data_IF_837617129355
#
_entry.id   IF_837617129355
#
_cell.length_a   1.000
_cell.length_b   1.000
_cell.length_c   1.000
_cell.angle_alpha   90.00
_cell.angle_beta   90.00
_cell.angle_gamma   90.00
#
_symmetry.space_group_name_H-M   'P 1'
#
loop_
_entity.id
_entity.type
_entity.pdbx_description
1 polymer ?
#
# COMPACT_ATOMS: atom_id res chain seq x y z
N UNK A 1 -9.13 42.72 51.65
CA UNK A 1 -7.92 42.67 50.92
C UNK A 1 -7.22 41.71 49.77
N UNK A 2 -7.47 42.11 48.19
CA UNK A 2 -6.80 41.74 46.95
C UNK A 2 -6.64 43.00 46.43
N UNK A 3 -4.82 43.58 46.45
CA UNK A 3 -5.05 44.37 45.80
C UNK A 3 -4.91 45.03 44.20
N UNK A 4 -5.77 45.79 43.66
CA UNK A 4 -6.02 45.90 42.19
C UNK A 4 -4.48 46.75 41.64
N UNK A 5 -3.81 45.91 40.69
CA UNK A 5 -2.65 46.94 40.03
C UNK A 5 -3.05 46.18 38.88
N UNK A 6 -3.27 47.62 37.45
CA UNK A 6 -3.69 47.49 36.22
C UNK A 6 -2.08 47.88 35.80
N UNK A 7 -1.69 47.33 34.42
CA UNK A 7 -0.39 48.20 33.79
C UNK A 7 -0.86 49.11 33.29
N UNK A 8 0.62 50.38 33.20
CA UNK A 8 0.05 51.67 32.50
C UNK A 8 -0.31 51.43 31.06
N UNK A 9 -1.06 52.30 30.56
CA UNK A 9 -1.13 52.86 29.33
C UNK A 9 0.18 53.03 28.95
N UNK A 10 0.16 52.28 27.57
CA UNK A 10 1.27 52.74 26.99
C UNK A 10 0.94 53.92 25.43
N UNK A 11 1.50 54.68 25.47
CA UNK A 11 1.25 55.97 24.40
C UNK A 11 1.19 55.41 22.93
N UNK A 12 0.51 55.19 22.58
CA UNK A 12 0.18 54.89 20.85
C UNK A 12 1.35 56.02 20.17
N UNK A 13 2.50 55.76 20.24
CA UNK A 13 3.31 56.84 19.29
C UNK A 13 3.17 56.33 17.84
N UNK A 14 2.32 56.86 17.08
CA UNK A 14 2.13 56.38 15.48
C UNK A 14 3.06 56.56 14.63
N UNK A 15 4.13 55.69 14.58
CA UNK A 15 4.78 55.95 13.46
C UNK A 15 4.35 55.43 12.33
N UNK A 16 4.12 56.81 11.44
CA UNK A 16 3.65 55.95 9.79
C UNK A 16 5.07 55.72 9.24
N UNK A 17 4.96 54.13 9.01
CA UNK A 17 5.62 53.78 8.10
C UNK A 17 5.19 54.18 6.30
N UNK A 18 5.95 55.09 5.23
CA UNK A 18 5.63 55.14 4.14
C UNK A 18 5.66 54.17 3.65
N UNK A 19 4.40 53.37 3.47
CA UNK A 19 4.00 52.11 2.46
C UNK A 19 2.80 52.75 1.17
N UNK A 20 3.17 53.46 0.73
CA UNK A 20 2.86 53.75 -0.93
C UNK A 20 2.51 52.30 -1.50
N UNK A 21 1.61 51.90 -1.29
CA UNK A 21 1.15 50.73 -2.07
C UNK A 21 -0.27 52.04 -3.30
N UNK A 22 0.23 51.31 -4.52
CA UNK A 22 -0.64 51.89 -5.37
C UNK A 22 -1.93 50.89 -5.55
N UNK A 23 -3.23 51.72 -5.16
CA UNK A 23 -4.16 50.66 -5.12
C UNK A 23 -5.08 50.49 -6.82
N UNK A 24 -5.25 49.19 -6.90
CA UNK A 24 -5.49 48.98 -8.34
C UNK A 24 -7.23 49.11 -8.23
N UNK A 25 -7.66 50.63 -9.20
CA UNK A 25 -8.68 50.28 -9.23
C UNK A 25 -9.19 49.64 -10.61
N UNK A 26 -9.70 48.66 -10.49
CA UNK A 26 -10.84 47.93 -12.23
C UNK A 26 -12.28 48.99 -12.17
N UNK A 27 -12.49 49.55 -12.96
CA UNK A 27 -13.64 49.48 -13.45
C UNK A 27 -14.23 48.26 -14.52
N UNK A 28 -15.49 48.11 -14.07
CA UNK A 28 -17.02 47.92 -14.89
C UNK A 28 -17.22 48.63 -15.82
N UNK A 29 -18.14 47.73 -16.83
CA UNK A 29 -18.61 48.65 -17.75
C UNK A 29 -19.70 49.48 -17.64
N UNK A 30 -20.65 48.80 -16.44
CA UNK A 30 -21.47 49.77 -15.62
C UNK A 30 -21.12 50.74 -14.93
N UNK A 31 -19.71 51.29 -14.57
CA UNK A 31 -19.47 52.27 -14.17
C UNK A 31 -19.51 52.22 -12.31
N UNK A 32 -19.16 50.87 -11.83
CA UNK A 32 -18.95 50.66 -10.29
C UNK A 32 -17.41 50.80 -10.64
N UNK A 33 -16.59 51.43 -9.57
CA UNK A 33 -15.36 51.07 -9.20
C UNK A 33 -15.13 50.21 -7.86
N UNK A 34 -14.27 49.46 -7.92
CA UNK A 34 -13.81 48.40 -7.06
C UNK A 34 -12.41 48.74 -6.75
N UNK A 35 -12.36 49.29 -5.60
CA UNK A 35 -10.86 49.65 -5.03
C UNK A 35 -10.26 48.02 -4.08
N UNK A 36 -9.85 47.75 -4.09
CA UNK A 36 -9.11 47.02 -3.23
C UNK A 36 -7.94 47.37 -2.22
N UNK A 37 -8.54 47.31 -1.08
CA UNK A 37 -7.17 47.91 -0.35
C UNK A 37 -5.95 46.90 -0.33
N UNK A 38 -4.67 47.73 -0.22
CA UNK A 38 -3.76 47.03 -0.27
C UNK A 38 -3.26 45.02 0.84
N UNK A 39 -3.87 45.93 1.86
CA UNK A 39 -4.29 44.43 3.02
C UNK A 39 -5.12 43.32 2.66
N UNK A 40 -6.06 43.20 1.08
CA UNK A 40 -6.65 42.62 0.77
C UNK A 40 -5.75 41.87 -0.20
N UNK A 41 -5.45 42.52 -1.06
CA UNK A 41 -4.00 41.71 -1.88
C UNK A 41 -3.40 41.07 -1.09
N UNK A 42 -2.55 41.87 0.17
CA UNK A 42 -1.03 41.04 0.68
C UNK A 42 -1.84 39.46 1.26
N UNK A 43 -3.45 39.58 1.93
CA UNK A 43 -4.00 38.46 2.87
C UNK A 43 -4.29 37.53 1.46
N UNK A 44 -4.88 37.92 0.14
CA UNK A 44 -5.01 36.69 -0.53
C UNK A 44 -3.76 36.60 -1.43
N UNK A 45 -2.55 37.08 -1.37
CA UNK A 45 -1.34 36.78 -1.52
C UNK A 45 -0.47 35.82 -0.99
N UNK A 46 -0.91 35.89 0.65
CA UNK A 46 -0.25 34.92 1.63
C UNK A 46 -1.33 33.90 1.57
N UNK A 47 -2.29 33.93 1.40
CA UNK A 47 -3.31 32.52 0.78
C UNK A 47 -2.57 31.86 -0.03
N UNK A 48 -2.43 32.05 -1.10
CA UNK A 48 -2.19 31.62 -2.44
C UNK A 48 -0.73 31.26 -2.09
N UNK A 49 0.33 31.74 -1.87
CA UNK A 49 1.20 30.78 -1.33
C UNK A 49 1.68 30.13 -0.37
N UNK A 50 0.43 30.10 0.74
CA UNK A 50 0.28 28.87 1.82
C UNK A 50 -0.21 27.62 1.06
N UNK A 51 -1.32 27.88 0.03
CA UNK A 51 -2.32 27.02 -0.87
C UNK A 51 -0.82 26.74 -1.62
N UNK A 52 -0.09 27.01 -2.34
CA UNK A 52 1.02 26.96 -3.12
C UNK A 52 2.17 26.05 -2.42
N UNK A 53 2.46 26.54 -1.07
CA UNK A 53 3.28 25.72 -0.28
C UNK A 53 2.58 24.40 0.11
N UNK A 54 1.27 24.41 0.42
CA UNK A 54 0.79 22.80 0.73
C UNK A 54 0.75 21.90 -0.60
N UNK A 55 0.67 22.45 -1.70
CA UNK A 55 0.85 21.42 -2.97
C UNK A 55 2.34 20.93 -3.46
N UNK A 56 2.92 22.30 -3.38
CA UNK A 56 4.65 22.06 -3.86
C UNK A 56 5.48 21.49 -2.78
N UNK A 57 5.24 21.12 -1.69
CA UNK A 57 6.08 21.11 -0.45
C UNK A 57 6.47 19.44 -0.33
N UNK A 58 4.90 18.94 -0.59
CA UNK A 58 5.18 17.64 -0.99
C UNK A 58 5.93 16.66 -1.77
N UNK A 59 5.72 17.69 -3.02
CA UNK A 59 6.26 16.88 -4.52
C UNK A 59 7.69 17.27 -4.11
N UNK A 60 8.19 18.34 -4.04
CA UNK A 60 10.15 19.04 -3.80
C UNK A 60 10.20 17.48 -1.97
N UNK A 61 9.66 17.58 -1.24
CA UNK A 61 10.14 16.42 -0.31
C UNK A 61 10.15 15.50 -0.83
N UNK A 62 9.03 14.31 -1.82
CA UNK A 62 9.35 13.28 -2.62
C UNK A 62 10.30 13.57 -3.67
N UNK A 63 10.95 14.52 -4.49
CA UNK A 63 11.38 14.84 -5.49
C UNK A 63 13.27 14.93 -4.20
N UNK A 64 13.19 15.35 -3.29
CA UNK A 64 14.52 15.39 -2.44
C UNK A 64 15.17 13.64 -1.74
N UNK A 65 13.64 13.39 -1.30
CA UNK A 65 13.45 11.87 -0.78
C UNK A 65 13.76 11.07 -2.18
N UNK A 66 14.67 10.68 -1.96
CA UNK A 66 15.17 9.61 -3.60
C UNK A 66 14.52 8.44 -3.39
N UNK A 67 14.53 7.65 -4.55
CA UNK A 67 13.95 6.07 -4.71
C UNK A 67 14.63 5.57 -3.34
N UNK A 68 13.73 4.28 -2.82
CA UNK A 68 13.27 3.54 -1.61
C UNK A 68 14.84 3.00 -2.09
N UNK A 69 16.65 2.53 -1.71
CA UNK A 69 17.29 1.82 -1.66
C UNK A 69 16.51 0.09 -1.59
N UNK A 70 16.18 -0.73 -2.24
CA UNK A 70 15.86 -1.91 -2.00
C UNK A 70 17.55 -2.94 -1.56
N UNK A 71 18.55 -2.48 -1.97
CA UNK A 71 20.34 -3.28 -1.79
C UNK A 71 20.51 -3.41 -0.22
N UNK A 72 20.63 -4.71 -0.02
CA UNK A 72 20.52 -5.31 1.10
C UNK A 72 19.58 -5.47 2.25
N UNK A 73 18.23 -4.94 1.73
CA UNK A 73 17.06 -5.19 2.40
C UNK A 73 16.32 -6.56 2.40
N UNK A 74 15.60 -6.84 3.23
CA UNK A 74 15.45 -8.25 3.11
C UNK A 74 14.02 -8.21 3.16
N UNK A 75 13.16 -8.83 2.27
CA UNK A 75 12.12 -9.06 1.98
C UNK A 75 11.04 -10.30 2.37
N UNK A 76 10.29 -10.48 2.69
CA UNK A 76 9.29 -11.25 2.52
C UNK A 76 7.87 -11.68 1.59
N UNK A 77 8.05 -12.54 0.93
CA UNK A 77 6.52 -12.68 -0.18
C UNK A 77 5.77 -13.71 0.13
N UNK A 78 4.78 -13.47 0.47
CA UNK A 78 4.07 -14.71 0.65
C UNK A 78 3.18 -15.08 -0.28
N UNK A 79 2.71 -16.88 -0.80
CA UNK A 79 2.07 -16.70 -2.29
C UNK A 79 3.38 -16.12 -3.02
N UNK A 80 4.76 -16.37 -3.31
CA UNK A 80 5.91 -15.75 -3.78
C UNK A 80 6.07 -17.01 -4.76
N UNK A 81 5.54 -18.00 -5.05
CA UNK A 81 5.74 -19.54 -5.88
C UNK A 81 5.61 -19.31 -6.70
N UNK A 82 4.80 -18.49 -7.42
CA UNK A 82 3.85 -18.61 -8.60
C UNK A 82 2.88 -16.87 -8.99
N UNK A 83 2.73 -16.59 -9.78
CA UNK A 83 1.62 -15.40 -10.17
C UNK A 83 2.45 -14.05 -9.62
N UNK A 84 1.44 -13.52 -9.47
CA UNK A 84 1.69 -12.10 -9.14
C UNK A 84 2.89 -12.20 -7.83
N UNK A 85 2.79 -13.12 -7.02
CA UNK A 85 3.79 -12.87 -5.69
C UNK A 85 5.37 -13.76 -6.09
N UNK A 86 5.40 -14.50 -7.12
CA UNK A 86 7.31 -14.52 -7.71
C UNK A 86 7.13 -13.49 -8.63
N UNK A 87 6.17 -12.86 -9.61
CA UNK A 87 6.97 -11.30 -10.16
C UNK A 87 7.42 -10.52 -9.17
N UNK A 88 6.66 -10.50 -7.97
CA UNK A 88 7.02 -9.51 -7.07
C UNK A 88 8.32 -9.74 -6.05
N UNK A 89 8.88 -10.75 -6.01
CA UNK A 89 9.60 -11.87 -5.51
C UNK A 89 11.07 -10.99 -6.59
N UNK A 90 10.80 -11.51 -8.06
CA UNK A 90 12.01 -10.97 -8.95
C UNK A 90 12.03 -9.56 -8.81
N UNK A 91 10.91 -8.72 -9.23
CA UNK A 91 11.38 -7.59 -8.96
C UNK A 91 12.04 -7.18 -8.28
N UNK A 92 11.67 -7.31 -6.66
CA UNK A 92 12.88 -7.26 -5.57
C UNK A 92 14.26 -7.57 -5.50
N UNK A 93 14.16 -8.73 -5.94
CA UNK A 93 15.55 -9.22 -6.85
C UNK A 93 16.24 -8.30 -7.45
N UNK A 94 15.80 -7.83 -8.65
CA UNK A 94 16.31 -7.20 -9.71
C UNK A 94 16.61 -5.95 -9.03
N UNK A 95 15.73 -5.28 -7.77
CA UNK A 95 16.43 -3.86 -6.96
C UNK A 95 17.29 -4.01 -6.08
N UNK A 96 17.59 -5.31 -6.14
CA UNK A 96 18.54 -5.61 -5.16
C UNK A 96 18.52 -6.15 -3.78
N UNK A 97 17.63 -6.38 -3.31
CA UNK A 97 16.67 -6.99 -1.96
C UNK A 97 17.27 -8.70 -1.90
N UNK A 98 17.31 -9.35 -0.47
CA UNK A 98 17.20 -10.17 -0.09
C UNK A 98 15.59 -10.74 -0.31
N UNK A 99 15.74 -11.76 -0.93
CA UNK A 99 14.26 -12.56 -0.69
C UNK A 99 13.92 -13.44 -0.44
N UNK A 100 13.10 -13.78 0.34
CA UNK A 100 12.36 -14.87 0.89
C UNK A 100 11.19 -14.96 0.31
N UNK A 101 11.21 -16.13 -0.25
CA UNK A 101 9.49 -16.26 -0.64
C UNK A 101 8.60 -17.66 -0.02
N UNK A 102 7.33 -17.18 0.77
CA UNK A 102 7.01 -18.14 1.12
C UNK A 102 5.36 -18.85 0.75
N UNK A 103 5.37 -20.29 0.84
CA UNK A 103 4.10 -21.02 0.23
C UNK A 103 3.39 -22.35 1.00
N UNK A 104 2.75 -23.13 0.38
CA UNK A 104 2.67 -24.12 0.96
C UNK A 104 3.57 -25.42 0.05
N UNK A 105 4.04 -25.73 -0.87
CA UNK A 105 4.49 -26.28 -1.92
C UNK A 105 5.92 -26.02 -2.14
N UNK A 106 6.70 -27.13 -1.27
CA UNK A 106 7.71 -26.79 -1.33
C UNK A 106 8.74 -27.36 -2.59
N UNK A 107 8.24 -28.44 -3.59
CA UNK A 107 8.38 -28.20 -4.91
C UNK A 107 8.42 -26.85 -5.88
N UNK A 108 7.22 -26.55 -5.47
CA UNK A 108 7.00 -24.86 -6.53
C UNK A 108 7.92 -23.95 -6.03
N UNK A 109 8.53 -23.51 -4.75
CA UNK A 109 9.28 -22.48 -4.21
C UNK A 109 10.85 -22.99 -4.58
N UNK A 110 10.78 -24.13 -4.48
CA UNK A 110 12.57 -24.77 -4.79
C UNK A 110 12.55 -24.25 -6.40
N UNK A 111 11.92 -24.14 -7.38
CA UNK A 111 11.82 -24.22 -8.73
C UNK A 111 11.61 -22.36 -9.30
N UNK A 112 11.51 -21.64 -8.03
CA UNK A 112 10.30 -20.59 -7.68
C UNK A 112 11.94 -19.67 -7.32
N UNK A 113 12.98 -19.84 -6.10
CA UNK A 113 14.18 -19.44 -5.84
C UNK A 113 14.75 -19.41 -6.88
N UNK A 114 15.06 -20.36 -7.92
CA UNK A 114 15.83 -20.35 -9.16
C UNK A 114 15.62 -19.12 -10.00
N UNK A 115 14.55 -18.95 -10.64
CA UNK A 115 14.39 -17.90 -11.19
C UNK A 115 14.78 -16.83 -11.17
N UNK A 116 13.77 -16.35 -9.21
CA UNK A 116 13.61 -15.41 -8.54
C UNK A 116 15.28 -14.77 -8.35
N UNK A 117 16.36 -16.29 -8.15
CA UNK A 117 17.68 -15.83 -7.51
C UNK A 117 18.26 -15.23 -9.27
N UNK A 118 17.90 -15.72 -10.50
CA UNK A 118 18.50 -15.44 -11.66
C UNK A 118 18.21 -13.86 -11.89
N UNK A 119 17.50 -13.11 -11.44
CA UNK A 119 17.23 -11.94 -11.32
C UNK A 119 17.83 -10.83 -10.64
N UNK A 120 18.73 -11.85 -9.53
CA UNK A 120 19.41 -10.56 -8.66
C UNK A 120 20.63 -9.82 -9.38
N UNK A 121 20.86 -9.02 -8.52
CA UNK A 121 22.11 -7.76 -9.87
C UNK A 121 23.34 -8.41 -9.00
N UNK A 122 23.37 -8.74 -7.97
CA UNK A 122 24.48 -9.05 -7.18
C UNK A 122 24.46 -10.88 -6.54
N UNK A 123 25.79 -11.17 -6.77
CA UNK A 123 26.22 -12.11 -6.13
C UNK A 123 25.96 -12.88 -4.54
N UNK A 124 25.98 -11.63 -4.01
CA UNK A 124 25.37 -11.16 -2.28
C UNK A 124 24.64 -11.42 -2.07
N UNK A 125 23.22 -11.20 -3.00
CA UNK A 125 22.09 -11.24 -2.65
C UNK A 125 21.69 -12.70 -2.23
N UNK A 126 21.11 -12.67 -0.98
CA UNK A 126 20.17 -14.30 -0.99
C UNK A 126 19.13 -14.17 -1.33
N UNK A 127 18.42 -14.98 -2.16
CA UNK A 127 17.32 -15.75 -2.41
C UNK A 127 16.92 -16.91 -1.63
N UNK A 128 16.05 -17.54 -0.88
CA UNK A 128 15.49 -18.88 -0.15
C UNK A 128 13.88 -18.59 -0.05
N UNK A 129 13.35 -20.10 0.42
CA UNK A 129 12.10 -19.66 0.52
C UNK A 129 12.28 -20.79 2.22
N UNK A 130 10.50 -20.50 2.77
CA UNK A 130 9.98 -21.49 3.59
C UNK A 130 8.47 -21.76 3.30
N UNK A 131 8.60 -22.91 4.02
CA UNK A 131 7.43 -23.42 3.79
C UNK A 131 6.45 -23.25 4.65
N UNK A 132 4.96 -22.71 4.23
CA UNK A 132 4.15 -22.33 5.90
C UNK A 132 2.82 -22.00 4.70
N UNK A 133 1.70 -22.93 6.00
CA UNK A 133 0.10 -22.56 5.71
C UNK A 133 -0.15 -21.46 6.43
N UNK A 134 -0.22 -20.05 5.13
CA UNK A 134 -0.34 -18.42 6.19
C UNK A 134 -2.15 -18.65 6.91
N UNK A 135 -2.77 -19.51 6.73
CA UNK A 135 -3.84 -19.89 7.64
C UNK A 135 -3.67 -20.42 8.99
N UNK A 136 -2.51 -20.67 8.98
CA UNK A 136 -2.45 -21.06 10.66
C UNK A 136 -1.00 -20.34 11.34
N UNK A 137 -1.35 -20.07 12.25
CA UNK A 137 -0.83 -18.72 12.66
C UNK A 137 0.69 -19.31 13.38
N UNK A 138 0.61 -20.59 14.04
CA UNK A 138 1.77 -20.98 14.60
C UNK A 138 3.10 -21.62 13.07
N UNK A 139 2.48 -22.02 12.33
CA UNK A 139 2.89 -22.28 11.49
C UNK A 139 3.92 -21.04 10.74
N UNK A 140 3.07 -19.54 10.29
CA UNK A 140 3.50 -18.49 10.31
C UNK A 140 4.80 -17.92 11.03
N UNK A 141 4.26 -17.92 12.25
CA UNK A 141 5.75 -17.50 13.33
C UNK A 141 6.81 -18.49 13.50
N UNK A 142 6.65 -20.08 13.47
CA UNK A 142 7.90 -20.84 12.79
C UNK A 142 8.48 -19.98 11.37
N UNK A 143 8.15 -20.15 10.35
CA UNK A 143 8.03 -19.89 9.37
C UNK A 143 8.88 -18.28 9.26
N UNK A 144 8.28 -17.13 9.47
CA UNK A 144 9.04 -16.05 10.22
C UNK A 144 10.10 -15.90 10.68
N UNK A 145 10.48 -16.35 11.92
CA UNK A 145 11.50 -16.69 12.39
C UNK A 145 12.29 -17.83 11.45
N UNK A 146 12.29 -18.79 10.86
CA UNK A 146 13.24 -19.13 10.02
C UNK A 146 13.64 -18.17 8.99
N UNK A 147 13.05 -17.45 8.25
CA UNK A 147 13.21 -16.43 7.35
C UNK A 147 14.19 -15.88 8.19
N UNK A 148 14.04 -14.95 8.86
CA UNK A 148 15.19 -14.16 9.88
C UNK A 148 16.74 -14.35 9.99
N UNK A 149 16.31 -15.85 10.24
CA UNK A 149 17.60 -16.59 10.98
C UNK A 149 18.47 -16.89 10.02
N UNK A 150 18.23 -16.53 8.50
CA UNK A 150 18.61 -16.86 7.28
C UNK A 150 19.38 -15.75 6.59
N UNK A 151 18.44 -14.83 6.46
CA UNK A 151 18.49 -13.78 5.51
C UNK A 151 18.47 -12.54 6.82
N UNK A 152 18.00 -12.52 7.88
CA UNK A 152 18.48 -11.29 8.83
C UNK A 152 17.05 -10.87 9.34
N UNK A 153 16.85 -9.76 9.85
CA UNK A 153 15.11 -8.74 10.37
C UNK A 153 14.47 -8.85 8.91
N UNK A 154 13.31 -8.87 8.71
CA UNK A 154 12.39 -8.54 7.42
C UNK A 154 12.25 -6.99 7.80
N UNK A 155 12.74 -6.46 6.58
CA UNK A 155 12.39 -4.98 6.31
C UNK A 155 11.13 -4.50 5.58
N UNK A 156 10.76 -5.67 4.38
CA UNK A 156 9.52 -5.49 4.12
C UNK A 156 8.64 -6.67 3.85
N UNK A 157 7.32 -6.80 4.29
CA UNK A 157 6.61 -8.37 4.12
C UNK A 157 5.50 -7.73 2.39
N UNK A 158 5.24 -8.29 1.80
CA UNK A 158 4.22 -8.51 0.67
C UNK A 158 3.36 -9.62 0.98
N UNK A 159 2.38 -9.60 1.49
CA UNK A 159 1.00 -10.18 2.13
C UNK A 159 0.15 -10.77 0.92
N UNK A 160 0.76 -11.58 -0.31
CA UNK A 160 0.35 -11.68 -1.37
C UNK A 160 -0.59 -13.28 -1.60
N UNK A 161 -0.04 -13.49 -0.21
CA UNK A 161 -0.75 -15.39 -0.47
C UNK A 161 -2.29 -15.24 -0.38
N UNK A 162 -3.34 -16.00 -1.09
CA UNK A 162 -4.64 -15.81 -1.37
C UNK A 162 -5.23 -16.73 -2.37
N UNK A 163 -6.69 -17.08 -2.20
CA UNK A 163 -6.91 -17.92 -3.24
C UNK A 163 -8.73 -17.13 -3.73
N UNK A 164 -9.31 -17.81 -4.19
CA UNK A 164 -11.05 -17.54 -5.40
C UNK A 164 -11.21 -18.88 -5.21
N UNK A 165 -12.91 -18.90 -5.21
CA UNK A 165 -13.49 -19.84 -5.44
C UNK A 165 -14.51 -19.34 -5.87
N UNK A 166 -14.86 -18.93 -6.70
CA UNK A 166 -16.28 -18.50 -7.72
C UNK A 166 -17.10 -19.58 -7.89
N UNK A 167 -18.10 -19.68 -7.55
CA UNK A 167 -18.80 -19.92 -7.70
C UNK A 167 -20.95 -18.91 -7.67
N UNK A 168 -22.13 -19.53 -7.98
CA UNK A 168 -22.87 -18.81 -7.33
C UNK A 168 -23.24 -19.46 -5.76
N UNK A 169 -23.64 -18.06 -5.28
CA UNK A 169 -23.73 -18.05 -3.71
C UNK A 169 -24.77 -19.56 -3.62
N UNK A 170 -25.62 -20.17 -3.86
CA UNK A 170 -26.40 -20.93 -3.97
C UNK A 170 -25.72 -22.55 -4.41
N UNK A 171 -24.79 -22.18 -4.83
CA UNK A 171 -23.90 -23.62 -4.99
C UNK A 171 -22.43 -23.47 -3.85
N UNK A 172 -22.22 -22.56 -3.34
CA UNK A 172 -21.00 -22.50 -2.48
C UNK A 172 -21.40 -23.12 -1.12
N UNK A 173 -20.57 -24.26 -0.94
CA UNK A 173 -20.62 -24.30 0.48
C UNK A 173 -20.09 -23.49 1.17
N UNK A 174 -20.49 -23.29 2.83
CA UNK A 174 -20.36 -22.20 3.97
C UNK A 174 -18.34 -23.05 3.74
N UNK A 175 -17.92 -23.87 3.91
CA UNK A 175 -16.50 -24.20 4.13
C UNK A 175 -15.87 -23.46 2.88
N UNK A 176 -16.30 -22.99 1.90
CA UNK A 176 -15.68 -22.22 0.70
C UNK A 176 -15.24 -20.79 1.62
N UNK A 177 -16.24 -20.08 2.32
CA UNK A 177 -16.13 -18.55 2.76
C UNK A 177 -15.33 -18.94 4.32
N UNK A 178 -15.21 -20.30 4.97
CA UNK A 178 -14.44 -20.03 5.84
C UNK A 178 -12.99 -20.43 5.27
N UNK A 179 -12.90 -21.13 4.26
CA UNK A 179 -11.69 -21.36 4.08
C UNK A 179 -10.89 -19.85 3.14
N UNK A 180 -12.03 -19.24 1.98
CA UNK A 180 -11.17 -18.00 1.40
C UNK A 180 -10.74 -16.92 2.43
N UNK A 181 -11.92 -16.69 3.97
CA UNK A 181 -11.55 -16.00 4.61
C UNK A 181 -9.93 -16.40 5.58
N UNK A 182 -10.13 -17.55 5.77
CA UNK A 182 -8.71 -17.84 6.80
C UNK A 182 -7.44 -17.91 5.82
N UNK A 183 -7.54 -17.86 4.77
CA UNK A 183 -6.37 -17.52 3.63
C UNK A 183 -6.08 -16.02 3.79
N UNK A 184 -7.41 -15.61 3.06
CA UNK A 184 -6.99 -14.34 2.69
C UNK A 184 -6.80 -13.09 3.64
N UNK A 185 -7.67 -12.97 3.92
CA UNK A 185 -7.75 -12.00 5.68
C UNK A 185 -7.38 -12.60 6.59
N UNK A 186 -7.14 -13.65 7.01
CA UNK A 186 -6.40 -14.41 8.35
C UNK A 186 -5.03 -14.54 8.08
N UNK A 187 -4.33 -14.97 6.88
CA UNK A 187 -3.31 -15.36 6.45
C UNK A 187 -2.45 -13.59 5.98
N UNK A 188 -3.34 -12.41 5.72
CA UNK A 188 -2.73 -11.39 5.59
C UNK A 188 -2.55 -10.61 7.47
N UNK A 189 -3.36 -11.33 8.21
CA UNK A 189 -3.65 -10.69 9.53
C UNK A 189 -1.96 -11.46 10.38
N UNK A 190 -2.29 -12.69 10.08
CA UNK A 190 -0.99 -13.78 10.70
C UNK A 190 0.28 -13.47 10.60
N UNK A 191 0.26 -12.83 9.12
CA UNK A 191 1.71 -12.56 8.78
C UNK A 191 1.88 -11.09 8.88
N UNK A 192 1.78 -10.18 9.04
CA UNK A 192 1.84 -8.94 9.10
C UNK A 192 2.10 -8.69 11.12
N UNK A 193 1.52 -9.95 11.72
CA UNK A 193 1.41 -9.75 13.20
C UNK A 193 2.61 -10.46 13.52
N UNK A 194 3.43 -11.39 12.61
CA UNK A 194 4.44 -11.90 12.85
C UNK A 194 5.77 -11.49 13.12
N UNK A 195 5.31 -10.14 12.15
CA UNK A 195 6.67 -9.28 11.39
C UNK A 195 6.59 -7.61 11.90
N UNK A 196 5.24 -6.73 12.23
CA UNK A 196 5.62 -5.86 12.78
C UNK A 196 6.08 -5.50 13.99
N UNK A 197 6.00 -6.72 15.32
CA UNK A 197 6.90 -5.91 16.12
C UNK A 197 7.92 -5.72 15.92
N UNK A 198 8.34 -6.37 15.15
CA UNK A 198 10.27 -6.58 14.99
C UNK A 198 10.61 -5.12 13.86
N UNK A 199 9.47 -4.79 13.16
CA UNK A 199 9.44 -3.63 12.54
C UNK A 199 9.32 -2.07 13.50
N UNK A 200 9.09 -2.29 13.84
CA UNK A 200 8.01 -1.51 15.21
C UNK A 200 9.27 -0.93 15.82
N UNK A 201 10.15 -1.67 16.64
CA UNK A 201 11.03 -2.55 17.61
C UNK A 201 12.56 -1.37 17.09
N UNK A 202 12.61 -1.30 15.54
CA UNK A 202 13.69 -1.12 14.71
C UNK A 202 13.36 0.59 14.35
N UNK A 203 11.95 1.08 14.47
CA UNK A 203 11.48 2.04 13.28
C UNK A 203 11.35 2.12 12.64
N UNK A 204 11.85 0.70 11.59
CA UNK A 204 11.58 0.80 10.15
C UNK A 204 11.31 -0.15 9.56
N UNK A 205 10.32 -0.26 8.81
CA UNK A 205 9.63 -1.10 8.14
C UNK A 205 8.49 -1.17 7.09
N UNK A 206 7.75 -2.30 6.16
CA UNK A 206 7.19 -1.96 5.44
C UNK A 206 6.37 -3.05 4.97
N UNK A 207 4.83 -2.83 4.79
CA UNK A 207 3.92 -3.86 5.02
C UNK A 207 3.25 -3.41 3.64
N UNK A 208 3.44 -4.41 2.43
CA UNK A 208 2.20 -4.10 1.64
C UNK A 208 1.47 -5.55 1.25
N UNK A 209 0.31 -5.22 1.40
CA UNK A 209 -1.03 -5.74 1.21
C UNK A 209 -1.68 -5.86 -0.41
N UNK A 210 -1.75 -7.34 -0.59
CA UNK A 210 -1.88 -7.44 -2.41
C UNK A 210 -3.91 -8.14 -2.06
N UNK A 211 -4.34 -7.35 -2.13
CA UNK A 211 -5.79 -7.01 -2.20
C UNK A 211 -6.59 -8.04 -3.59
N UNK A 212 -7.02 -6.79 -4.30
CA UNK A 212 -7.58 -7.14 -5.60
C UNK A 212 -8.73 -5.65 -6.07
N UNK A 213 -8.97 -5.71 -7.17
CA UNK A 213 -10.23 -4.61 -8.36
C UNK A 213 -11.81 -4.98 -7.34
N UNK A 214 -11.52 -6.99 -7.27
CA UNK A 214 -12.37 -7.07 -6.17
C UNK A 214 -12.49 -6.66 -5.05
N UNK A 215 -11.56 -5.77 -4.16
CA UNK A 215 -11.95 -5.06 -3.05
C UNK A 215 -12.28 -3.70 -3.02
N UNK A 216 -13.08 -3.43 -3.92
CA UNK A 216 -13.82 -2.36 -4.40
C UNK A 216 -15.01 -2.41 -5.07
N UNK A 217 -15.31 -3.99 -5.86
CA UNK A 217 -16.26 -3.83 -7.06
C UNK A 217 -16.97 -5.44 -6.10
N UNK A 218 -18.22 -4.84 -5.82
CA UNK A 218 -18.94 -6.57 -6.12
C UNK A 218 -19.35 -7.23 -7.08
N UNK A 219 -18.89 -8.02 -7.12
CA UNK A 219 -18.88 -9.42 -8.84
C UNK A 219 -19.60 -10.51 -8.39
N UNK A 220 -20.67 -10.76 -8.94
CA UNK A 220 -21.84 -11.85 -9.42
C UNK A 220 -20.14 -13.35 -9.03
N UNK A 221 -20.93 -14.10 -8.66
CA UNK A 221 -20.04 -15.52 -7.89
C UNK A 221 -19.01 -15.54 -7.22
N UNK A 222 -18.62 -13.98 -6.81
CA UNK A 222 -17.12 -13.85 -5.59
C UNK A 222 -17.92 -13.02 -4.53
N UNK A 223 -18.95 -13.71 -3.85
CA UNK A 223 -19.57 -13.75 -2.80
C UNK A 223 -18.56 -14.28 -1.51
N UNK A 224 -17.84 -15.30 -1.78
CA UNK A 224 -16.65 -15.61 -0.81
C UNK A 224 -15.45 -14.88 -0.92
N UNK A 225 -15.47 -14.92 -1.82
CA UNK A 225 -13.94 -14.21 -2.16
C UNK A 225 -13.79 -12.15 -2.08
N UNK A 226 -14.60 -11.19 -2.66
CA UNK A 226 -14.62 -9.81 -2.61
C UNK A 226 -14.57 -9.62 -0.85
N UNK A 227 -15.85 -9.98 0.14
CA UNK A 227 -15.63 -9.69 1.02
C UNK A 227 -14.45 -10.43 1.98
N UNK A 228 -13.71 -10.81 1.37
CA UNK A 228 -12.45 -11.66 1.96
C UNK A 228 -11.38 -10.39 1.53
N UNK A 229 -11.23 -9.85 0.38
CA UNK A 229 -10.30 -8.34 -0.23
C UNK A 229 -10.92 -7.51 0.51
N UNK A 230 -12.01 -7.29 0.99
CA UNK A 230 -12.55 -5.62 1.40
C UNK A 230 -11.96 -5.77 2.51
N UNK A 231 -11.97 -7.25 3.27
CA UNK A 231 -11.48 -7.32 5.03
C UNK A 231 -10.13 -6.75 4.97
N UNK A 232 -9.70 -7.27 4.13
CA UNK A 232 -7.90 -6.81 4.02
C UNK A 232 -7.69 -5.35 3.58
N UNK A 233 -8.62 -4.47 2.77
CA UNK A 233 -8.76 -3.13 2.80
C UNK A 233 -8.73 -2.15 4.34
N UNK A 234 -10.42 -2.64 4.90
CA UNK A 234 -10.41 -2.12 6.45
C UNK A 234 -8.90 -2.17 7.16
N UNK A 235 -8.50 -3.77 7.08
CA UNK A 235 -7.00 -3.93 8.03
C UNK A 235 -6.22 -2.79 7.87
N UNK A 236 -5.74 -2.89 6.26
CA UNK A 236 -4.82 -1.60 5.75
C UNK A 236 -4.92 -0.47 6.28
N UNK A 237 -5.86 0.00 6.51
CA UNK A 237 -6.32 0.90 6.52
C UNK A 237 -6.30 1.50 8.10
N UNK A 238 -7.11 0.73 8.82
CA UNK A 238 -6.90 0.60 10.61
C UNK A 238 -5.21 0.41 10.74
N UNK A 239 -4.31 -0.76 10.35
CA UNK A 239 -3.09 -0.80 10.59
C UNK A 239 -2.26 0.01 10.24
N UNK A 240 -2.39 1.30 9.18
CA UNK A 240 -1.91 2.44 8.86
C UNK A 240 -1.68 3.17 9.88
N UNK A 241 -2.97 3.54 10.49
CA UNK A 241 -3.23 4.31 11.46
C UNK A 241 -2.37 3.69 12.65
N UNK A 242 -2.08 2.56 13.51
CA UNK A 242 -1.61 2.06 14.64
C UNK A 242 -0.20 2.61 14.47
N UNK A 243 -0.14 1.78 12.73
CA UNK A 243 1.44 1.27 12.73
C UNK A 243 2.59 2.69 12.41
N UNK A 244 1.80 3.97 12.05
CA UNK A 244 2.58 5.40 11.37
C UNK A 244 3.55 5.85 12.21
N UNK A 245 3.07 5.63 13.96
CA UNK A 245 3.82 6.66 14.68
C UNK A 245 5.04 5.64 15.10
N UNK A 246 5.41 4.78 14.77
CA UNK A 246 6.42 3.33 14.42
C UNK A 246 7.15 3.21 13.48
N UNK A 247 7.20 4.47 12.64
CA UNK A 247 8.32 4.35 11.23
C UNK A 247 7.22 2.76 10.60
N UNK A 248 6.87 2.47 10.49
CA UNK A 248 6.57 1.33 9.85
C UNK A 248 5.09 2.13 8.69
N UNK A 249 5.33 1.59 7.32
CA UNK A 249 4.29 2.02 6.25
C UNK A 249 3.56 0.61 5.86
N UNK A 250 2.39 1.22 5.85
CA UNK A 250 1.21 0.16 5.35
C UNK A 250 0.81 0.47 4.07
N UNK A 251 1.29 -0.37 2.83
CA UNK A 251 0.45 -0.19 1.75
C UNK A 251 -0.32 -1.31 0.57
N UNK A 252 -1.59 -1.01 0.01
CA UNK A 252 -2.14 -1.79 -0.51
C UNK A 252 -2.69 -1.64 -2.01
N UNK A 253 -2.38 -2.68 -2.73
CA UNK A 253 -2.74 -3.27 -4.03
C UNK A 253 -3.88 -3.22 -4.55
N UNK A 254 -4.12 -3.32 -6.06
CA UNK A 254 -5.41 -3.63 -5.77
C UNK A 254 -5.55 -3.75 -7.45
N UNK A 255 -4.69 -5.36 -7.79
CA UNK A 255 -4.64 -5.76 -9.11
C UNK A 255 -6.19 -6.17 -9.61
N UNK A 256 -6.26 -6.19 -10.76
CA UNK A 256 -6.80 -6.57 -11.84
C UNK A 256 -6.95 -8.13 -12.11
N UNK A 257 -7.65 -8.38 -12.84
CA UNK A 257 -7.51 -10.02 -13.39
C UNK A 257 -6.04 -10.11 -14.06
N UNK A 258 -5.40 -11.07 -13.73
CA UNK A 258 -3.96 -11.22 -13.94
C UNK A 258 -3.57 -13.18 -14.16
N UNK A 259 -3.03 -12.92 -15.65
CA UNK A 259 -2.82 -14.56 -16.47
C UNK A 259 -1.68 -14.94 -15.24
N UNK A 260 -2.09 -15.89 -14.43
CA UNK A 260 -1.48 -16.63 -13.68
C UNK A 260 -2.04 -18.02 -13.11
N UNK A 261 -1.30 -18.61 -12.72
CA UNK A 261 -1.94 -20.19 -12.22
C UNK A 261 -3.36 -20.27 -11.16
N UNK A 262 -3.21 -19.39 -10.64
CA UNK A 262 -4.07 -18.94 -9.64
C UNK A 262 -5.60 -18.46 -10.08
N UNK A 263 -5.44 -17.70 -11.34
CA UNK A 263 -6.50 -17.13 -12.47
C UNK A 263 -7.44 -18.12 -13.22
N UNK A 264 -6.39 -19.21 -13.56
CA UNK A 264 -6.73 -20.31 -14.83
C UNK A 264 -7.44 -21.53 -13.75
N UNK A 265 -6.96 -20.96 -12.91
CA UNK A 265 -7.90 -22.63 -11.33
C UNK A 265 -9.12 -21.89 -11.20
N UNK A 266 -9.51 -20.51 -10.70
CA UNK A 266 -10.83 -19.73 -10.40
C UNK A 266 -11.48 -19.76 -11.73
N UNK A 267 -11.12 -19.79 -12.89
CA UNK A 267 -11.78 -19.50 -13.52
C UNK A 267 -12.33 -20.98 -14.48
N UNK A 268 -12.14 -22.24 -13.88
CA UNK A 268 -13.03 -23.82 -13.83
C UNK A 268 -14.31 -23.40 -13.67
N UNK A 269 -14.64 -22.61 -12.40
CA UNK A 269 -16.32 -22.98 -11.69
C UNK A 269 -16.64 -21.48 -11.63
N UNK A 270 -15.88 -20.47 -12.60
CA UNK A 270 -16.88 -19.22 -11.97
C UNK A 270 -17.68 -19.47 -13.53
N UNK A 271 -18.69 -18.66 -12.59
CA UNK A 271 -19.87 -18.20 -13.84
C UNK A 271 -19.88 -17.44 -14.55
N UNK A 272 -20.81 -17.83 -15.63
CA UNK A 272 -20.78 -17.21 -16.72
C UNK A 272 -20.50 -15.63 -16.96
N UNK A 273 -21.73 -14.85 -16.27
CA UNK A 273 -21.95 -14.00 -15.93
C UNK A 273 -20.77 -12.90 -15.38
N UNK A 274 -20.16 -13.53 -14.25
CA UNK A 274 -19.18 -13.42 -13.87
C UNK A 274 -17.69 -13.04 -14.62
N UNK A 275 -17.83 -13.85 -15.70
CA UNK A 275 -16.38 -13.61 -16.78
C UNK A 275 -16.95 -12.90 -17.68
N UNK A 276 -18.34 -12.81 -18.04
CA UNK A 276 -18.60 -11.44 -18.97
C UNK A 276 -18.26 -10.26 -18.33
N UNK A 277 -18.51 -9.91 -17.22
CA UNK A 277 -18.45 -8.85 -16.17
C UNK A 277 -17.15 -8.81 -16.38
N UNK A 278 -15.95 -9.68 -16.04
CA UNK A 278 -14.36 -9.18 -15.75
C UNK A 278 -13.94 -9.16 -17.33
N UNK A 279 -14.61 -9.62 -18.27
CA UNK A 279 -13.83 -9.31 -19.64
C UNK A 279 -14.19 -8.15 -20.01
N UNK A 280 -15.60 -7.24 -20.00
CA UNK A 280 -16.05 -6.01 -19.47
C UNK A 280 -15.39 -4.45 -18.87
N UNK A 281 -14.83 -5.09 -17.87
CA UNK A 281 -14.38 -4.40 -16.90
C UNK A 281 -12.38 -4.22 -17.32
N UNK A 282 -11.80 -5.85 -17.23
CA UNK A 282 -10.61 -5.94 -17.81
C UNK A 282 -10.21 -6.31 -19.01
N UNK A 283 -10.74 -6.17 -19.97
CA UNK A 283 -10.04 -6.38 -21.28
C UNK A 283 -10.62 -8.00 -21.06
N UNK A 284 -10.25 -8.51 -22.37
CA UNK A 284 -10.52 -9.68 -22.92
C UNK A 284 -9.40 -10.78 -22.36
N UNK A 285 -8.20 -10.12 -22.50
CA UNK A 285 -6.85 -10.51 -22.26
C UNK A 285 -6.23 -10.16 -21.12
N UNK A 286 -6.22 -10.58 -19.82
CA UNK A 286 -5.54 -9.68 -18.63
C UNK A 286 -3.91 -10.00 -18.73
N UNK A 287 -3.49 -9.00 -18.21
CA UNK A 287 -1.98 -8.83 -18.23
C UNK A 287 -1.48 -9.67 -17.80
N UNK A 288 -0.11 -10.42 -18.07
CA UNK A 288 0.28 -11.08 -17.35
C UNK A 288 1.34 -10.27 -16.16
N UNK A 289 1.45 -11.44 -15.46
CA UNK A 289 2.09 -10.43 -13.70
C UNK A 289 3.51 -10.10 -13.80
N UNK A 290 4.19 -9.84 -14.86
CA UNK A 290 5.37 -9.57 -15.15
C UNK A 290 4.71 -8.05 -16.02
N UNK A 291 3.90 -7.95 -16.78
CA UNK A 291 3.53 -6.79 -17.50
C UNK A 291 3.07 -5.61 -17.13
N UNK A 292 2.54 -5.62 -15.89
CA UNK A 292 1.86 -4.14 -15.40
C UNK A 292 3.06 -3.60 -14.48
N UNK A 293 3.72 -2.58 -14.15
CA UNK A 293 4.75 -1.93 -12.95
C UNK A 293 4.19 -1.91 -11.91
N UNK A 294 4.26 -3.04 -11.22
CA UNK A 294 3.75 -3.37 -9.90
C UNK A 294 3.95 -3.24 -8.83
N UNK A 295 5.51 -2.00 -8.97
CA UNK A 295 6.49 -1.88 -7.32
C UNK A 295 6.81 -0.18 -7.62
#
# INVERSE_FOLDING_TARGET
DRRTLRPPLINMVQFSLPWNLVAITASTSEGATVTLQPVVLNVAAAFALGIFALIVTPTIIRALKGSKKWAGKHVLVTGGSQGIGKEIAMEFARRGAHVTIMARTEATLKASVAEVKAQAKSSDQKVDYVTCDVGDYASVQKSVASAEAKLGSIDTVVANAGLSIPKYFLEQDVKDFEKTMRVNYMGCVHICKAVAPGMCERGEGSIIIVASAAAVVAIIGYSSYAPSKWACRGFADSLRTELCGFGVSVHIAYPPDTDTPGFAEENKNKPQECKEFNELVGGVNPPRAGGASMV
#
